data_IF_686448083217
#
_entry.id   IF_686448083217
#
_cell.length_a   1.000
_cell.length_b   1.000
_cell.length_c   1.000
_cell.angle_alpha   90.00
_cell.angle_beta   90.00
_cell.angle_gamma   90.00
#
_symmetry.space_group_name_H-M   'P 1'
#
loop_
_entity.id
_entity.type
_entity.pdbx_description
1 polymer ?
#
# COMPACT_ATOMS: atom_id res chain seq x y z
N UNK A 1 15.68 -12.37 2.04
CA UNK A 1 14.48 -11.71 3.03
C UNK A 1 15.21 -10.87 4.61
N UNK A 2 15.29 -10.09 4.62
CA UNK A 2 15.77 -9.61 6.21
C UNK A 2 17.04 -9.21 6.04
N UNK A 3 17.51 -8.99 4.96
CA UNK A 3 18.71 -8.38 4.31
C UNK A 3 18.63 -6.81 3.60
N UNK A 4 17.35 -6.52 3.46
CA UNK A 4 16.99 -5.45 3.15
C UNK A 4 17.17 -4.77 1.86
N UNK A 5 18.11 -6.08 0.97
CA UNK A 5 18.13 -6.19 -0.66
C UNK A 5 16.68 -6.75 -1.30
N UNK A 6 15.73 -6.35 -1.84
CA UNK A 6 14.86 -6.88 -2.68
C UNK A 6 15.10 -8.13 -3.46
N UNK A 7 15.55 -9.34 -3.46
CA UNK A 7 15.53 -10.37 -4.14
C UNK A 7 14.30 -10.75 -5.35
N UNK A 8 14.10 -9.80 -6.67
CA UNK A 8 12.78 -9.85 -7.12
C UNK A 8 12.40 -11.37 -7.49
N UNK A 9 13.04 -12.46 -7.95
CA UNK A 9 12.68 -13.96 -8.24
C UNK A 9 11.93 -14.09 -6.80
N UNK A 10 12.32 -13.82 -5.71
CA UNK A 10 11.29 -14.03 -4.76
C UNK A 10 10.84 -13.34 -3.71
N UNK A 11 11.28 -12.17 -3.86
CA UNK A 11 10.72 -11.38 -2.53
C UNK A 11 9.72 -10.18 -3.25
N UNK A 12 8.64 -9.61 -2.70
CA UNK A 12 7.99 -8.84 -3.08
C UNK A 12 8.64 -7.32 -2.68
N UNK A 13 8.94 -7.64 -1.51
CA UNK A 13 9.66 -6.52 -0.77
C UNK A 13 10.84 -6.55 0.18
N UNK A 14 11.32 -6.30 0.39
CA UNK A 14 12.51 -6.51 1.63
C UNK A 14 13.08 -4.94 2.29
N UNK A 15 12.64 -4.55 3.70
CA UNK A 15 12.94 -3.42 4.53
C UNK A 15 13.69 -3.76 5.20
N UNK A 16 14.54 -5.18 5.05
CA UNK A 16 15.12 -5.31 6.28
C UNK A 16 14.69 -5.84 7.47
N UNK A 17 13.69 -5.33 8.14
CA UNK A 17 13.15 -6.24 9.30
C UNK A 17 11.85 -6.74 9.18
N UNK A 18 11.34 -6.33 7.90
CA UNK A 18 9.69 -7.13 7.66
C UNK A 18 9.27 -7.35 8.48
N UNK A 19 8.96 -6.21 9.36
CA UNK A 19 7.87 -6.64 10.96
C UNK A 19 6.55 -6.11 10.52
N UNK A 20 6.08 -6.15 8.84
CA UNK A 20 4.69 -5.52 8.78
C UNK A 20 4.35 -4.12 9.17
N UNK A 21 3.11 -3.97 8.85
CA UNK A 21 3.05 -2.26 9.44
C UNK A 21 1.94 -1.35 7.90
N UNK A 22 1.48 -0.52 7.77
CA UNK A 22 1.23 0.47 7.18
C UNK A 22 2.22 0.82 6.40
N UNK A 23 2.41 0.38 4.73
CA UNK A 23 3.17 1.07 4.04
C UNK A 23 4.32 0.08 4.54
N UNK A 24 4.86 -1.02 4.70
CA UNK A 24 5.61 -1.96 5.28
C UNK A 24 6.12 -3.01 5.12
N UNK A 25 7.19 -3.81 4.63
CA UNK A 25 7.06 -5.22 4.30
C UNK A 25 6.85 -5.97 5.31
N UNK A 26 5.89 -7.27 4.78
CA UNK A 26 5.25 -8.05 6.36
C UNK A 26 6.41 -9.27 6.11
N UNK A 27 6.42 -9.61 7.27
CA UNK A 27 6.96 -11.62 7.57
C UNK A 27 6.98 -12.11 6.12
N UNK A 28 8.25 -12.34 5.77
CA UNK A 28 8.33 -13.39 4.25
C UNK A 28 8.40 -12.33 3.39
N UNK A 29 8.50 -11.57 3.53
CA UNK A 29 8.72 -10.70 2.16
C UNK A 29 8.08 -10.11 1.60
N UNK A 30 6.93 -9.88 1.85
CA UNK A 30 5.56 -9.94 1.14
C UNK A 30 5.00 -8.47 1.46
N UNK A 31 4.39 -7.69 0.72
CA UNK A 31 3.59 -6.26 0.80
C UNK A 31 2.69 -6.37 2.41
N UNK A 32 3.21 -5.45 3.24
CA UNK A 32 1.90 -5.39 4.23
C UNK A 32 0.98 -4.37 3.82
N UNK A 33 -0.37 -4.21 4.47
CA UNK A 33 -1.05 -3.55 4.20
C UNK A 33 -0.82 -1.95 3.37
N UNK A 34 -1.56 -1.71 2.41
CA UNK A 34 -0.87 -0.61 1.59
C UNK A 34 -2.19 0.05 0.78
N UNK A 35 -2.00 1.55 0.30
CA UNK A 35 -3.03 2.05 -0.36
C UNK A 35 -2.48 1.37 -1.43
N UNK A 36 -3.72 0.81 -2.23
CA UNK A 36 -4.06 0.35 -3.56
C UNK A 36 -3.90 -1.13 -3.71
N UNK A 37 -4.11 -1.72 -2.23
CA UNK A 37 -4.19 -2.92 -2.43
C UNK A 37 -5.87 -3.79 -2.33
N UNK A 38 -6.81 -2.51 -2.09
CA UNK A 38 -7.73 -2.90 -2.32
C UNK A 38 -8.69 -2.74 -0.97
N UNK A 39 -8.35 -2.36 -0.27
CA UNK A 39 -8.44 -3.03 1.30
C UNK A 39 -8.69 -1.42 2.46
N UNK A 40 -9.92 -1.49 2.70
CA UNK A 40 -9.42 0.25 3.44
C UNK A 40 -8.65 -0.01 4.72
N UNK A 41 -7.80 0.85 5.28
CA UNK A 41 -7.31 0.29 6.53
C UNK A 41 -7.42 1.49 7.29
N UNK A 42 -7.91 1.73 8.29
CA UNK A 42 -8.46 2.68 9.34
C UNK A 42 -7.26 2.58 10.27
N UNK A 43 -6.97 3.72 10.41
CA UNK A 43 -7.33 5.25 10.42
C UNK A 43 -6.32 5.90 9.48
N UNK A 44 -5.49 5.02 8.89
CA UNK A 44 -4.72 5.59 7.52
C UNK A 44 -5.72 5.93 6.42
N UNK A 45 -6.37 5.40 5.87
CA UNK A 45 -6.96 5.69 4.62
C UNK A 45 -8.23 5.83 4.57
N UNK A 46 -8.36 6.43 3.78
CA UNK A 46 -10.44 7.14 3.43
C UNK A 46 -11.50 6.31 2.52
N UNK A 47 -10.33 5.94 2.00
CA UNK A 47 -10.83 4.71 0.96
C UNK A 47 -9.72 4.06 0.17
N UNK A 48 -10.01 2.78 -0.45
CA UNK A 48 -9.05 2.09 -1.19
C UNK A 48 -9.67 1.49 -2.13
N UNK A 49 -9.45 1.73 -3.71
CA UNK A 49 -10.16 1.21 -4.77
C UNK A 49 -9.28 0.23 -5.75
N UNK A 50 -8.50 -0.31 -4.75
CA UNK A 50 -7.19 -1.43 -5.47
C UNK A 50 -6.49 -1.14 -7.00
N UNK A 51 -6.38 0.75 -6.79
CA UNK A 51 -5.59 1.00 -7.49
C UNK A 51 -4.66 2.48 -7.55
N UNK A 52 -4.05 2.84 -8.36
CA UNK A 52 -2.59 3.79 -8.36
C UNK A 52 -3.36 5.24 -8.97
N UNK A 53 -4.28 5.26 -9.44
CA UNK A 53 -4.73 6.05 -10.48
C UNK A 53 -5.10 7.68 -9.26
N UNK A 54 -4.73 8.66 -9.88
CA UNK A 54 -4.82 9.90 -8.60
C UNK A 54 -5.85 10.41 -8.83
N UNK A 55 -6.82 10.20 -10.23
CA UNK A 55 -7.45 10.81 -11.67
C UNK A 55 -9.35 10.29 -11.21
N UNK A 56 -9.60 9.02 -10.20
CA UNK A 56 -10.79 8.63 -10.17
C UNK A 56 -11.12 8.91 -8.71
N UNK A 57 -12.16 8.18 -8.13
CA UNK A 57 -12.73 8.46 -7.01
C UNK A 57 -11.82 8.68 -5.49
N UNK A 58 -10.60 7.56 -5.75
CA UNK A 58 -9.67 7.39 -4.90
C UNK A 58 -8.07 7.45 -5.28
N UNK A 59 -7.89 8.99 -4.78
CA UNK A 59 -6.30 9.24 -5.22
C UNK A 59 -5.06 8.18 -4.36
N UNK A 60 -4.57 8.05 -5.35
CA UNK A 60 -2.79 7.21 -4.61
C UNK A 60 -2.36 7.49 -3.34
N UNK A 61 -2.97 8.48 -2.55
CA UNK A 61 -2.92 8.89 -1.13
C UNK A 61 -3.65 7.98 -0.16
N UNK A 62 -4.53 7.58 -1.18
CA UNK A 62 -6.27 6.37 -0.08
C UNK A 62 -7.09 7.79 -0.02
N UNK A 63 -7.08 9.05 -0.39
CA UNK A 63 -8.15 10.35 -0.23
C UNK A 63 -9.32 10.27 -0.82
N UNK A 64 -10.20 10.66 -0.61
CA UNK A 64 -10.89 10.95 -1.52
C UNK A 64 -11.29 11.93 -2.46
N UNK A 65 -10.62 11.69 -3.78
CA UNK A 65 -10.93 12.84 -4.67
C UNK A 65 -12.59 12.94 -4.90
N UNK A 66 -13.24 13.69 -3.84
CA UNK A 66 -14.44 14.17 -4.27
C UNK A 66 -14.44 15.04 -5.44
N UNK A 67 -15.33 14.69 -6.48
CA UNK A 67 -15.92 16.07 -7.54
C UNK A 67 -16.14 16.40 -7.09
N UNK A 68 -16.33 17.59 -7.07
CA UNK A 68 -17.28 18.91 -6.72
C UNK A 68 -17.97 18.93 -8.29
N UNK A 69 -18.85 18.45 -7.69
CA UNK A 69 -20.37 18.49 -9.13
C UNK A 69 -20.67 19.61 -8.46
N UNK A 70 -20.45 20.61 -9.57
CA UNK A 70 -21.66 21.75 -9.88
C UNK A 70 -22.53 21.93 -10.55
#
# INVERSE_FOLDING_TARGET
>A
CGDGIVQSAHEQCDDGTNAGGYGQCAPGCVLGPHCGDGIVQKPYEECDDGNNNNNDACSNACKLNIPIIH
#
